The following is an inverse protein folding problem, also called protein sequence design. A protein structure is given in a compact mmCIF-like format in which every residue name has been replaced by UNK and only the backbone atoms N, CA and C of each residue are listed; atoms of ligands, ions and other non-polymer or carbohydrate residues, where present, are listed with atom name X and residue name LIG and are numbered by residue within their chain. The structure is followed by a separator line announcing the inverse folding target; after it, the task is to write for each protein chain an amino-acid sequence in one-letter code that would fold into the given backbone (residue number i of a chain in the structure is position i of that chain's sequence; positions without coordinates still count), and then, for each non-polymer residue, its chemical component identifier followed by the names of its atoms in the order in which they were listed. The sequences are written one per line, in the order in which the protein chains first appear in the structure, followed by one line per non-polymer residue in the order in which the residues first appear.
data_IF_976411915930
#
_entry.id   IF_976411915930
#
_cell.length_a   1.000
_cell.length_b   1.000
_cell.length_c   1.000
_cell.angle_alpha   90.00
_cell.angle_beta   90.00
_cell.angle_gamma   90.00
#
_symmetry.space_group_name_H-M   'P 1'
#
loop_
_entity.id
_entity.type
_entity.pdbx_description
1 polymer ?
#
# COMPACT_ATOMS: atom_id res chain seq x y z
N UNK A 1 -3.63 12.79 -10.16
CA UNK A 1 -4.14 11.60 -11.49
C UNK A 1 -5.43 10.34 -10.34
N UNK A 2 -6.40 10.28 -10.72
CA UNK A 2 -7.14 9.47 -10.27
C UNK A 2 -7.87 8.29 -11.01
N UNK A 3 -7.80 7.03 -11.04
CA UNK A 3 -8.59 6.29 -12.32
C UNK A 3 -9.80 5.36 -11.25
N UNK A 4 -9.24 5.36 -10.01
CA UNK A 4 -10.22 3.84 -9.14
C UNK A 4 -10.06 4.34 -7.54
N UNK A 5 -10.85 3.41 -6.86
CA UNK A 5 -10.19 3.46 -5.35
C UNK A 5 -10.54 1.98 -5.30
N UNK A 6 -9.49 1.60 -4.37
CA UNK A 6 -9.98 0.05 -4.12
C UNK A 6 -10.14 0.37 -2.02
N UNK A 7 -11.11 -0.36 -2.09
CA UNK A 7 -11.67 -0.28 -0.34
C UNK A 7 -11.29 -1.64 -0.26
N UNK A 8 -11.02 -1.90 1.10
CA UNK A 8 -11.05 -3.34 1.67
C UNK A 8 -11.62 -3.40 3.16
N UNK A 9 -12.11 -4.29 3.80
CA UNK A 9 -12.86 -4.31 4.86
C UNK A 9 -12.43 -5.73 5.68
N UNK A 10 -12.19 -5.41 7.17
CA UNK A 10 -11.97 -6.72 7.64
C UNK A 10 -12.47 -6.54 9.40
N UNK A 11 -12.31 -7.47 10.02
CA UNK A 11 -12.39 -7.89 11.34
C UNK A 11 -11.95 -6.98 11.86
N UNK A 12 -10.70 -6.54 11.56
CA UNK A 12 -9.47 -5.70 12.51
C UNK A 12 -8.35 -4.97 11.68
N UNK A 13 -7.49 -4.39 11.61
CA UNK A 13 -6.59 -3.65 11.07
C UNK A 13 -5.42 -4.58 10.25
N UNK A 14 -5.37 -5.65 10.82
CA UNK A 14 -4.59 -6.65 9.85
C UNK A 14 -5.17 -7.33 9.12
N UNK A 15 -6.25 -7.68 9.44
CA UNK A 15 -7.27 -8.33 8.33
C UNK A 15 -7.69 -7.68 7.28
N UNK A 16 -7.82 -6.39 7.53
CA UNK A 16 -8.33 -5.55 6.11
C UNK A 16 -6.71 -4.99 5.59
N UNK A 17 -5.44 -4.99 5.91
CA UNK A 17 -4.06 -4.94 5.56
C UNK A 17 -4.03 -6.17 4.58
N UNK A 18 -4.61 -7.51 5.19
CA UNK A 18 -4.13 -8.54 4.34
C UNK A 18 -4.74 -8.62 3.12
N UNK A 19 -6.26 -7.95 3.32
CA UNK A 19 -7.17 -7.92 1.97
C UNK A 19 -6.58 -7.27 1.07
N UNK A 20 -6.40 -5.94 1.73
CA UNK A 20 -5.63 -5.31 0.42
C UNK A 20 -4.64 -5.39 0.01
N UNK A 21 -3.63 -6.46 0.59
CA UNK A 21 -2.44 -6.90 -0.28
C UNK A 21 -2.89 -7.45 -1.15
N UNK A 22 -4.07 -9.06 -0.59
CA UNK A 22 -3.90 -10.03 -1.76
C UNK A 22 -5.02 -9.26 -3.04
N UNK A 23 -5.72 -7.75 -2.46
CA UNK A 23 -6.65 -7.28 -3.83
C UNK A 23 -5.68 -6.40 -4.57
N UNK A 24 -4.66 -6.01 -3.94
CA UNK A 24 -3.27 -4.86 -4.93
C UNK A 24 -2.57 -6.23 -5.95
N UNK A 25 -2.63 -7.39 -5.34
CA UNK A 25 -1.51 -8.08 -6.17
C UNK A 25 -2.73 -8.64 -7.28
N UNK A 26 -3.92 -9.04 -7.11
CA UNK A 26 -4.94 -9.61 -8.42
C UNK A 26 -4.93 -7.92 -9.03
N UNK A 27 -4.94 -6.46 -8.94
CA UNK A 27 -5.25 -5.90 -9.86
C UNK A 27 -3.87 -5.50 -10.76
N UNK A 28 -4.68 -5.88 -12.30
CA UNK A 28 -3.69 -5.59 -13.69
C UNK A 28 -4.58 -4.23 -14.12
N UNK A 29 -3.53 -3.77 -14.35
CA UNK A 29 -4.00 -2.78 -15.70
C UNK A 29 -3.08 -2.18 -16.05
N UNK A 30 -2.74 -2.26 -17.87
CA UNK A 30 -1.76 -2.19 -18.64
C UNK A 30 -1.81 -0.87 -18.90
N UNK A 31 -0.40 -0.43 -20.08
CA UNK A 31 -0.40 0.28 -21.07
C UNK A 31 -0.53 1.77 -20.09
N UNK A 32 0.01 1.84 -18.82
CA UNK A 32 -0.30 3.35 -17.56
C UNK A 32 0.78 2.28 -16.15
N UNK A 33 1.99 3.62 -15.92
CA UNK A 33 2.18 3.37 -14.55
C UNK A 33 0.92 3.95 -13.97
N UNK A 34 0.89 2.97 -12.68
CA UNK A 34 -0.12 3.44 -12.06
C UNK A 34 0.95 3.10 -10.78
N UNK A 35 -0.15 3.65 -9.24
CA UNK A 35 0.02 3.28 -7.89
C UNK A 35 -0.05 2.44 -7.25
N UNK A 36 0.40 1.25 -7.68
CA UNK A 36 -0.08 0.13 -7.35
C UNK A 36 1.09 -0.55 -6.45
N UNK A 37 2.43 -0.68 -7.11
CA UNK A 37 3.44 -0.75 -6.39
C UNK A 37 3.61 -0.14 -4.93
N UNK A 38 3.39 0.88 -5.00
CA UNK A 38 3.87 1.68 -3.71
C UNK A 38 2.35 1.52 -2.79
N UNK A 39 1.07 1.53 -2.99
CA UNK A 39 0.54 0.59 -2.04
C UNK A 39 0.46 -0.67 -1.23
N UNK A 40 1.31 -1.50 -2.50
CA UNK A 40 1.71 -2.34 -2.15
C UNK A 40 2.62 -3.20 -1.18
N UNK A 41 3.78 -1.82 -1.58
CA UNK A 41 5.07 -1.88 -0.41
C UNK A 41 4.14 -1.26 1.27
N UNK A 42 3.32 -0.75 1.02
CA UNK A 42 2.75 -0.09 2.15
C UNK A 42 1.91 -0.98 2.85
N UNK A 43 1.16 -1.75 1.99
CA UNK A 43 0.32 -2.65 2.83
C UNK A 43 1.59 -3.57 3.83
N UNK A 44 2.64 -3.78 2.81
CA UNK A 44 3.46 -4.82 3.54
C UNK A 44 4.78 -4.22 4.82
N UNK A 45 4.49 -3.23 4.68
CA UNK A 45 5.61 -1.98 6.00
C UNK A 45 4.67 -2.71 6.87
N UNK A 46 5.33 -2.76 8.09
CA UNK A 46 5.06 -2.98 9.77
C UNK A 46 4.55 -1.62 10.52
N UNK A 47 5.18 -0.68 10.02
CA UNK A 47 4.62 0.62 10.12
C UNK A 47 3.32 1.20 10.09
N UNK A 48 2.98 0.42 8.65
CA UNK A 48 1.37 0.74 8.83
C UNK A 48 0.87 0.09 8.96
N UNK A 49 1.34 -1.34 9.28
CA UNK A 49 -0.12 -2.70 10.28
C UNK A 49 -0.30 -2.06 11.31
N UNK A 50 0.93 -1.38 12.17
CA UNK A 50 0.88 -1.06 13.71
C UNK A 50 0.40 0.25 13.91
N UNK A 51 -0.23 0.55 12.37
CA UNK A 51 -0.56 2.20 12.51
C UNK A 51 0.20 3.31 13.43
N UNK A 52 1.47 2.94 12.87
CA UNK A 52 2.77 4.08 13.26
C UNK A 52 3.14 5.14 12.30
N UNK A 53 2.12 5.87 11.67
CA UNK A 53 1.82 6.70 10.57
C UNK A 53 1.71 8.13 11.10
N UNK A 54 2.04 8.72 10.19
CA UNK A 54 1.50 10.70 10.38
C UNK A 54 1.37 11.26 9.30
N UNK A 55 1.47 12.54 9.35
CA UNK A 55 1.24 13.43 7.46
C UNK A 55 2.37 13.65 7.27
N UNK A 56 3.96 13.32 7.21
CA UNK A 56 4.64 13.66 6.35
C UNK A 56 5.57 12.24 6.82
N UNK A 57 5.18 11.10 7.11
CA UNK A 57 5.76 9.61 7.23
C UNK A 57 5.88 9.41 6.15
N UNK A 58 5.55 9.44 4.78
CA UNK A 58 5.63 8.89 3.42
C UNK A 58 6.92 9.25 2.96
N UNK A 59 7.39 10.74 3.32
CA UNK A 59 9.02 11.12 2.88
C UNK A 59 10.00 10.38 3.31
N UNK A 60 10.02 10.41 4.52
CA UNK A 60 11.04 9.53 5.52
C UNK A 60 11.02 7.74 5.13
N UNK A 61 9.79 7.23 5.15
CA UNK A 61 9.93 6.45 4.98
C UNK A 61 10.39 6.16 3.14
N UNK A 62 10.24 6.53 2.38
CA UNK A 62 10.73 6.58 0.77
C UNK A 62 12.19 6.87 0.99
N UNK A 63 12.69 7.30 1.89
CA UNK A 63 14.32 8.13 1.62
C UNK A 63 14.92 6.73 2.58
N UNK A 64 14.18 6.16 3.19
CA UNK A 64 14.47 4.91 4.14
C UNK A 64 15.01 3.44 2.94
N UNK A 65 14.07 3.77 1.87
CA UNK A 65 14.11 2.71 0.26
C UNK A 65 13.00 2.09 0.96
N UNK A 66 11.85 2.66 1.19
CA UNK A 66 10.42 2.04 1.42
C UNK A 66 10.07 0.77 0.21
N UNK A 67 10.25 1.73 -0.91
CA UNK A 67 9.95 1.54 -2.25
C UNK A 67 11.30 0.09 -3.11
N UNK A 68 12.56 0.05 -2.33
CA UNK A 68 13.42 -0.28 -3.08
C UNK A 68 12.67 -1.53 -3.34
N UNK A 69 12.77 -1.92 -4.96
CA UNK A 69 12.60 -3.09 -5.78
C UNK A 69 14.03 -4.21 -5.52
N UNK A 70 12.73 -5.30 -5.22
CA UNK A 70 13.76 -6.46 -4.61
C UNK A 70 13.91 -6.77 -6.30
#
# INVERSE_FOLDING_TARGET
SLLAKLIVTGEDRGAAIDAMAAALEAIRIDGLKTTIPLHAALAASPEVRENRTHTQFLEAWLAAGGLATR
#
